data_IF_203108789164
#
_entry.id   IF_203108789164
#
_cell.length_a   1.000
_cell.length_b   1.000
_cell.length_c   1.000
_cell.angle_alpha   90.00
_cell.angle_beta   90.00
_cell.angle_gamma   90.00
#
_symmetry.space_group_name_H-M   'P 1'
#
loop_
_entity.id
_entity.type
_entity.pdbx_description
1 polymer ?
#
# COMPACT_ATOMS: atom_id res chain seq x y z
N UNK A 1 29.13 12.60 10.09
CA UNK A 1 28.74 11.23 9.18
C UNK A 1 26.90 11.14 10.11
N UNK A 2 26.79 10.72 9.00
CA UNK A 2 24.84 10.15 9.17
C UNK A 2 24.98 8.75 10.16
N UNK A 3 23.88 8.66 11.18
CA UNK A 3 24.21 7.23 11.75
C UNK A 3 22.37 7.03 11.38
N UNK A 4 22.49 6.08 11.02
CA UNK A 4 20.75 5.35 10.99
C UNK A 4 20.66 4.37 12.28
N UNK A 5 19.32 4.53 12.39
CA UNK A 5 18.57 3.50 13.62
C UNK A 5 17.80 2.64 13.16
N UNK A 6 18.39 1.30 13.05
CA UNK A 6 17.23 0.21 12.30
C UNK A 6 16.92 -0.42 13.55
N UNK A 7 15.27 -0.67 13.73
CA UNK A 7 14.54 -1.39 14.35
C UNK A 7 13.82 -2.74 14.17
N UNK A 8 14.87 -3.62 14.59
CA UNK A 8 15.05 -5.22 13.95
C UNK A 8 13.47 -5.53 14.50
N UNK A 9 13.32 -6.72 13.83
CA UNK A 9 11.96 -7.56 13.64
C UNK A 9 11.61 -8.40 14.85
N UNK A 10 10.73 -8.51 15.89
CA UNK A 10 10.63 -9.61 16.88
C UNK A 10 10.09 -11.11 16.36
N UNK A 11 10.65 -11.60 15.39
CA UNK A 11 10.06 -12.86 15.04
C UNK A 11 9.98 -14.11 15.93
N UNK A 12 10.76 -13.90 17.32
CA UNK A 12 10.30 -14.97 18.03
C UNK A 12 11.12 -15.04 19.14
N UNK A 13 12.13 -16.26 19.57
CA UNK A 13 12.53 -15.90 21.26
C UNK A 13 13.46 -17.26 21.29
N UNK A 14 14.48 -16.98 22.54
CA UNK A 14 15.18 -17.41 23.46
C UNK A 14 14.74 -18.89 23.06
N UNK A 15 15.12 -20.15 23.09
CA UNK A 15 14.82 -21.33 22.83
C UNK A 15 15.35 -22.08 24.04
N UNK A 16 15.04 -23.35 24.69
CA UNK A 16 15.24 -24.33 25.66
C UNK A 16 16.53 -24.36 25.81
N UNK A 17 17.50 -24.68 24.39
CA UNK A 17 18.87 -25.09 24.87
C UNK A 17 19.90 -23.85 24.41
N UNK A 18 19.25 -22.68 24.98
CA UNK A 18 20.34 -21.18 24.68
C UNK A 18 20.95 -21.36 26.25
N UNK A 19 22.51 -21.36 26.07
CA UNK A 19 23.50 -21.49 27.29
C UNK A 19 23.80 -19.50 27.56
N UNK A 20 22.78 -19.19 28.58
CA UNK A 20 23.71 -17.65 28.91
C UNK A 20 24.27 -17.68 30.21
N UNK A 21 25.16 -17.04 30.35
CA UNK A 21 25.08 -16.64 32.00
C UNK A 21 24.73 -15.07 32.51
N UNK A 22 23.74 -15.47 33.57
CA UNK A 22 22.75 -14.23 33.96
C UNK A 22 23.97 -13.82 34.60
N UNK A 23 25.24 -13.56 35.33
CA UNK A 23 26.04 -13.00 36.10
C UNK A 23 26.52 -11.85 35.93
N UNK A 24 26.16 -11.30 35.12
CA UNK A 24 26.21 -9.53 34.33
C UNK A 24 25.10 -9.17 33.80
N UNK A 25 24.84 -7.99 33.26
CA UNK A 25 24.07 -7.42 32.53
C UNK A 25 24.63 -6.50 31.01
N UNK A 26 24.07 -6.57 30.10
CA UNK A 26 23.43 -7.72 29.34
C UNK A 26 24.13 -9.37 29.82
N UNK A 27 22.68 -9.98 28.90
CA UNK A 27 23.95 -11.45 29.65
C UNK A 27 24.67 -12.03 28.90
N UNK A 28 25.63 -12.72 29.42
CA UNK A 28 26.74 -13.29 28.07
C UNK A 28 25.87 -14.70 27.57
N UNK A 29 25.71 -14.63 25.90
CA UNK A 29 25.44 -15.85 25.41
C UNK A 29 26.47 -16.79 24.98
N UNK A 30 26.61 -17.75 25.24
CA UNK A 30 28.07 -19.13 24.97
C UNK A 30 27.07 -19.72 23.49
N UNK A 31 26.02 -20.40 23.75
CA UNK A 31 25.21 -20.75 22.97
C UNK A 31 23.86 -20.22 22.44
N UNK A 32 23.23 -19.85 21.57
CA UNK A 32 21.96 -19.34 21.22
C UNK A 32 21.05 -20.58 20.31
N UNK A 33 20.24 -21.07 21.41
CA UNK A 33 19.10 -21.65 20.57
C UNK A 33 17.88 -20.42 19.87
N UNK A 34 17.44 -20.22 18.71
CA UNK A 34 16.08 -18.95 18.37
C UNK A 34 15.09 -19.67 18.19
N UNK A 35 14.32 -19.67 18.98
CA UNK A 35 12.90 -20.45 18.33
C UNK A 35 12.22 -19.38 17.55
N UNK A 36 11.39 -19.67 16.46
CA UNK A 36 10.48 -18.55 15.42
C UNK A 36 9.33 -18.96 15.78
N UNK A 37 8.50 -17.80 16.15
CA UNK A 37 7.36 -17.74 16.32
C UNK A 37 6.34 -17.21 14.57
N UNK A 38 6.86 -16.27 14.55
CA UNK A 38 6.76 -15.89 12.68
C UNK A 38 7.68 -15.27 12.39
N UNK A 39 7.43 -15.31 10.80
CA UNK A 39 8.49 -14.47 10.54
C UNK A 39 8.13 -13.53 8.87
N UNK A 40 8.18 -12.55 8.76
CA UNK A 40 7.96 -11.33 7.67
C UNK A 40 9.06 -11.21 6.88
N UNK A 41 9.69 -11.85 6.72
CA UNK A 41 10.69 -12.00 5.64
C UNK A 41 12.20 -11.03 5.97
N UNK A 42 11.99 -10.10 6.60
CA UNK A 42 13.06 -9.35 7.12
C UNK A 42 14.52 -10.12 7.59
N UNK A 43 15.66 -9.28 7.61
CA UNK A 43 17.12 -10.01 7.08
C UNK A 43 17.42 -10.06 8.62
N UNK A 44 17.30 -9.21 9.72
CA UNK A 44 17.52 -8.94 11.04
C UNK A 44 16.33 -8.87 12.00
N UNK A 45 16.58 -10.04 13.45
CA UNK A 45 15.63 -10.04 13.94
C UNK A 45 16.79 -9.53 15.54
N UNK A 46 15.54 -9.43 16.63
CA UNK A 46 15.78 -8.92 17.77
C UNK A 46 15.64 -9.93 18.45
N UNK A 47 16.50 -10.35 19.89
CA UNK A 47 16.27 -11.75 20.87
C UNK A 47 17.15 -11.60 22.03
N UNK A 48 16.68 -10.40 22.95
CA UNK A 48 17.62 -9.45 23.54
C UNK A 48 18.50 -11.10 24.27
N UNK A 49 19.76 -11.02 24.95
CA UNK A 49 20.84 -9.69 24.38
C UNK A 49 21.33 -10.00 23.24
N UNK A 50 20.79 -10.53 21.99
CA UNK A 50 21.61 -11.43 20.77
C UNK A 50 20.21 -10.37 19.68
N UNK A 51 21.20 -10.85 18.41
CA UNK A 51 20.35 -10.12 17.42
C UNK A 51 20.75 -11.50 16.26
N UNK A 52 19.80 -11.88 15.84
CA UNK A 52 20.05 -12.85 14.84
C UNK A 52 19.82 -12.20 13.09
N UNK A 53 20.36 -13.21 12.51
CA UNK A 53 20.70 -12.28 10.75
C UNK A 53 20.39 -13.41 10.20
N UNK A 54 19.68 -13.13 8.76
CA UNK A 54 20.18 -14.19 7.67
C UNK A 54 21.62 -14.26 7.12
N UNK A 55 21.66 -15.74 6.46
CA UNK A 55 22.98 -15.65 6.06
C UNK A 55 23.63 -14.87 5.06
N UNK A 56 22.36 -14.42 4.03
CA UNK A 56 22.71 -13.35 3.19
C UNK A 56 23.31 -12.62 3.74
N UNK A 57 22.69 -11.63 4.56
CA UNK A 57 22.90 -10.60 4.99
C UNK A 57 24.30 -10.30 5.94
N UNK A 58 24.47 -11.77 6.59
CA UNK A 58 26.23 -11.77 6.88
C UNK A 58 27.08 -11.86 6.50
N UNK A 59 26.75 -12.72 5.24
CA UNK A 59 27.73 -12.12 3.98
C UNK A 59 28.10 -10.95 3.38
N UNK A 60 26.82 -9.97 3.05
CA UNK A 60 26.76 -9.14 3.20
C UNK A 60 27.62 -7.80 3.86
N UNK A 61 27.46 -7.83 4.82
CA UNK A 61 28.18 -7.55 6.17
C UNK A 61 29.64 -7.96 6.07
N UNK A 62 30.13 -9.21 5.84
CA UNK A 62 31.37 -9.20 5.75
C UNK A 62 31.94 -8.90 4.37
N UNK A 63 31.34 -9.08 3.29
CA UNK A 63 31.68 -8.40 1.98
C UNK A 63 32.27 -7.01 2.71
N UNK A 64 31.54 -6.32 2.90
CA UNK A 64 31.14 -4.92 3.39
C UNK A 64 32.56 -4.28 4.14
N UNK A 65 33.38 -5.66 5.23
CA UNK A 65 34.26 -5.31 6.10
C UNK A 65 33.78 -4.94 7.40
N UNK A 66 32.56 -4.68 7.91
CA UNK A 66 32.36 -3.99 8.81
C UNK A 66 32.66 -4.59 9.99
N UNK A 67 33.24 -3.65 10.86
CA UNK A 67 33.86 -3.75 11.82
C UNK A 67 33.31 -3.55 13.48
N UNK A 68 31.98 -3.48 13.26
CA UNK A 68 31.14 -3.66 14.54
C UNK A 68 30.33 -4.61 15.36
N UNK A 69 30.53 -6.03 14.24
CA UNK A 69 29.94 -7.22 14.47
C UNK A 69 30.74 -8.65 14.15
N UNK A 70 30.59 -9.10 14.91
CA UNK A 70 31.10 -10.81 15.05
C UNK A 70 30.18 -11.92 14.80
N UNK A 71 30.39 -12.44 13.93
CA UNK A 71 29.47 -13.70 13.81
C UNK A 71 29.65 -15.09 13.81
N UNK A 72 28.50 -16.48 14.46
CA UNK A 72 28.47 -17.17 15.51
C UNK A 72 27.27 -18.37 15.20
N UNK A 73 27.09 -19.14 14.95
CA UNK A 73 26.44 -20.21 14.82
C UNK A 73 25.50 -20.52 15.56
N UNK A 74 24.28 -20.06 15.22
CA UNK A 74 22.58 -20.17 15.85
C UNK A 74 22.35 -21.57 15.68
N UNK A 75 21.56 -22.43 16.90
CA UNK A 75 20.62 -23.39 16.50
C UNK A 75 19.10 -22.62 16.47
N UNK A 76 18.56 -22.93 15.12
CA UNK A 76 17.51 -22.57 15.00
C UNK A 76 16.17 -23.87 15.13
N UNK A 77 14.93 -23.57 15.43
CA UNK A 77 13.42 -24.18 15.44
C UNK A 77 12.40 -23.38 15.68
N UNK A 78 11.34 -24.09 15.05
CA UNK A 78 10.22 -23.35 14.61
C UNK A 78 8.82 -23.92 15.57
N UNK A 79 7.95 -22.81 14.73
CA UNK A 79 6.96 -23.27 15.90
C UNK A 79 6.15 -23.95 15.12
N UNK A 80 4.78 -25.07 15.22
CA UNK A 80 4.16 -25.71 14.23
C UNK A 80 2.92 -24.49 13.33
N UNK A 81 2.86 -23.29 14.30
CA UNK A 81 2.11 -21.99 13.23
C UNK A 81 2.96 -22.04 12.43
N UNK A 82 4.33 -21.58 12.38
CA UNK A 82 5.70 -21.02 11.41
C UNK A 82 5.63 -22.05 10.45
N UNK A 83 5.46 -23.68 10.84
CA UNK A 83 5.42 -24.52 9.88
C UNK A 83 4.62 -24.25 8.65
N UNK A 84 3.09 -24.16 9.47
CA UNK A 84 1.85 -24.12 8.64
C UNK A 84 1.69 -22.74 8.03
N UNK A 85 2.57 -21.80 8.17
CA UNK A 85 2.61 -20.36 7.43
C UNK A 85 3.48 -20.69 6.50
N UNK A 86 4.55 -21.27 6.84
CA UNK A 86 6.07 -21.77 5.72
C UNK A 86 6.14 -22.85 5.05
N UNK A 87 5.38 -23.39 4.97
CA UNK A 87 6.22 -24.98 4.78
C UNK A 87 7.27 -25.17 3.77
N UNK A 88 7.43 -24.26 2.55
CA UNK A 88 8.13 -24.61 2.15
C UNK A 88 9.84 -24.17 2.38
N UNK A 89 9.98 -23.19 3.46
CA UNK A 89 10.52 -22.07 3.29
C UNK A 89 11.64 -22.73 3.80
N UNK A 90 13.33 -23.19 3.48
CA UNK A 90 14.33 -23.16 4.07
C UNK A 90 15.50 -22.29 4.64
N UNK A 91 15.82 -22.08 6.11
CA UNK A 91 15.97 -21.00 7.26
C UNK A 91 17.58 -20.96 7.30
N UNK A 92 18.89 -20.76 6.41
CA UNK A 92 19.86 -20.35 7.06
C UNK A 92 19.91 -19.47 7.45
N UNK A 93 20.35 -19.22 8.81
CA UNK A 93 20.11 -17.92 9.68
C UNK A 93 22.10 -18.50 10.78
N UNK A 94 22.19 -16.77 10.74
CA UNK A 94 23.51 -17.32 11.63
C UNK A 94 23.34 -16.03 12.90
N UNK A 95 24.02 -15.90 13.78
CA UNK A 95 24.15 -15.39 14.76
C UNK A 95 25.06 -14.25 14.75
N UNK A 96 24.62 -12.92 14.84
CA UNK A 96 25.22 -11.45 14.70
C UNK A 96 25.28 -11.16 16.43
N UNK A 97 26.71 -11.09 16.67
CA UNK A 97 26.95 -10.54 18.60
C UNK A 97 27.86 -9.17 17.75
N UNK A 98 27.52 -8.10 18.84
CA UNK A 98 28.20 -6.41 19.06
C UNK A 98 29.57 -7.15 19.40
N UNK A 99 30.53 -6.30 18.65
CA UNK A 99 32.19 -6.62 18.98
C UNK A 99 32.01 -5.57 19.93
N UNK A 100 32.73 -5.78 21.26
CA UNK A 100 33.01 -5.26 22.14
C UNK A 100 34.27 -4.75 21.81
N UNK A 101 35.22 -4.79 21.20
CA UNK A 101 36.45 -3.97 20.76
C UNK A 101 36.53 -2.80 19.92
N UNK A 102 35.38 -2.38 19.15
CA UNK A 102 35.01 -1.78 18.21
C UNK A 102 35.12 -0.31 19.03
N UNK A 103 36.07 0.08 19.34
CA UNK A 103 36.29 1.61 20.58
C UNK A 103 35.68 2.91 19.78
N UNK A 104 35.39 2.49 18.48
CA UNK A 104 34.49 3.67 17.20
C UNK A 104 33.29 3.01 17.29
N UNK A 105 32.24 3.21 17.40
CA UNK A 105 30.84 2.76 16.82
C UNK A 105 30.22 2.08 17.49
N UNK A 106 29.40 2.59 18.40
CA UNK A 106 29.19 1.33 19.01
C UNK A 106 27.20 1.01 18.33
N UNK A 107 27.34 0.04 17.70
CA UNK A 107 26.75 -0.34 16.65
C UNK A 107 25.25 -1.05 17.61
N UNK A 108 25.46 -1.55 18.54
CA UNK A 108 23.93 -1.62 19.29
C UNK A 108 23.93 -1.68 20.77
N UNK A 109 23.98 -0.93 21.77
CA UNK A 109 23.77 -1.14 22.67
C UNK A 109 22.53 0.04 23.34
N UNK A 110 21.67 -0.54 24.24
CA UNK A 110 20.61 0.59 24.83
C UNK A 110 21.39 0.47 25.81
N UNK A 111 22.24 1.32 26.07
CA UNK A 111 22.43 2.18 27.46
C UNK A 111 21.54 3.59 27.37
N UNK A 112 20.58 3.38 27.79
CA UNK A 112 20.09 4.55 28.42
C UNK A 112 21.18 5.66 29.13
N UNK A 113 21.69 6.73 28.54
CA UNK A 113 22.41 7.47 29.33
C UNK A 113 22.05 7.89 31.11
N UNK A 114 22.69 7.70 31.88
CA UNK A 114 21.67 7.78 33.35
C UNK A 114 22.04 9.23 33.94
N UNK A 115 21.87 10.27 32.37
CA UNK A 115 21.85 11.64 32.60
C UNK A 115 21.30 12.29 31.52
N UNK A 116 19.82 12.16 31.21
CA UNK A 116 19.17 12.93 30.53
C UNK A 116 17.77 13.32 31.08
N UNK A 117 18.15 14.26 32.03
CA UNK A 117 17.10 14.90 32.42
C UNK A 117 16.07 15.51 31.32
N UNK A 118 14.86 15.20 31.14
CA UNK A 118 13.97 15.92 30.14
C UNK A 118 13.33 17.37 30.54
N UNK A 119 13.80 18.32 30.05
CA UNK A 119 13.87 19.75 29.97
C UNK A 119 13.21 19.50 28.67
N UNK A 120 11.41 19.81 28.67
CA UNK A 120 10.49 20.11 27.61
C UNK A 120 11.27 21.75 27.43
N UNK A 121 12.22 21.89 26.29
CA UNK A 121 12.04 23.45 25.58
C UNK A 121 12.68 23.60 23.92
N UNK A 122 11.60 24.06 23.34
CA UNK A 122 11.82 24.65 22.53
C UNK A 122 13.04 24.22 21.14
N UNK A 123 12.46 24.15 20.16
CA UNK A 123 13.00 24.88 18.35
C UNK A 123 14.17 23.93 17.89
N UNK A 124 13.62 22.88 16.57
CA UNK A 124 14.63 22.41 15.88
C UNK A 124 14.34 23.17 14.64
N UNK A 125 15.21 24.12 13.79
CA UNK A 125 15.22 24.77 12.45
C UNK A 125 15.21 23.76 11.54
N UNK A 126 14.27 23.76 10.82
CA UNK A 126 13.82 22.69 9.48
C UNK A 126 15.31 23.94 8.38
N UNK A 127 16.42 22.98 8.00
CA UNK A 127 17.15 22.95 7.21
C UNK A 127 18.30 22.59 6.84
N UNK A 128 18.52 21.07 6.44
CA UNK A 128 19.81 20.34 5.85
C UNK A 128 19.02 19.16 4.92
N UNK A 129 19.31 19.93 4.14
CA UNK A 129 19.01 18.57 2.43
C UNK A 129 20.18 17.76 2.39
N UNK A 130 19.71 16.43 2.38
CA UNK A 130 20.88 15.54 2.24
C UNK A 130 21.37 15.30 0.93
N UNK A 131 22.33 15.82 -0.01
CA UNK A 131 23.05 15.12 -1.32
C UNK A 131 22.99 13.77 -0.80
N UNK A 132 23.14 13.63 -1.55
CA UNK A 132 22.94 11.35 -2.13
C UNK A 132 24.41 11.04 -1.59
N UNK A 133 24.09 9.92 -0.54
CA UNK A 133 25.27 8.88 -0.56
C UNK A 133 25.28 7.56 -0.88
N UNK A 134 26.89 7.60 -1.24
CA UNK A 134 27.09 6.35 -2.02
C UNK A 134 27.69 5.40 -1.20
N UNK A 135 26.48 4.48 -1.05
CA UNK A 135 27.12 3.10 -0.34
C UNK A 135 26.21 2.88 0.59
N UNK A 136 26.10 1.80 -1.00
CA UNK A 136 24.62 0.99 -0.62
C UNK A 136 23.62 0.66 -2.11
N UNK A 137 24.52 0.72 -2.73
CA UNK A 137 24.01 0.60 -4.39
C UNK A 137 23.44 -0.80 -4.69
N UNK A 138 23.75 -1.89 -3.98
CA UNK A 138 23.36 -3.38 -5.16
C UNK A 138 22.11 -3.74 -4.03
N UNK A 139 21.72 -3.24 -2.76
CA UNK A 139 20.85 -4.09 -2.05
C UNK A 139 19.65 -2.57 -1.65
N UNK A 140 20.00 -1.60 -1.88
CA UNK A 140 19.29 -0.40 -2.27
C UNK A 140 18.31 -0.52 -4.02
N UNK A 141 19.40 -1.16 -4.57
CA UNK A 141 18.76 -1.25 -6.07
C UNK A 141 17.41 -2.70 -6.18
N UNK A 142 18.06 -3.48 -5.39
CA UNK A 142 16.74 -4.34 -5.77
C UNK A 142 15.39 -4.11 -4.51
N UNK A 143 15.41 -3.16 -3.31
CA UNK A 143 14.05 -3.08 -3.11
C UNK A 143 13.61 -1.67 -3.27
N UNK A 144 14.55 -0.97 -4.18
CA UNK A 144 14.13 0.43 -5.10
C UNK A 144 13.31 0.13 -6.10
N UNK A 145 14.01 -1.18 -6.77
CA UNK A 145 13.73 -1.39 -8.36
C UNK A 145 12.47 -2.06 -8.02
N UNK A 146 11.66 -3.07 -6.46
CA UNK A 146 10.82 -3.57 -6.51
C UNK A 146 9.55 -2.41 -5.74
N UNK A 147 9.98 -1.43 -5.16
CA UNK A 147 9.13 -0.47 -4.76
C UNK A 147 8.66 0.23 -6.50
N UNK A 148 9.61 0.66 -7.18
CA UNK A 148 9.85 1.25 -8.73
C UNK A 148 8.75 0.12 -9.44
N UNK A 149 8.91 -1.01 -9.56
CA UNK A 149 8.06 -1.70 -10.13
C UNK A 149 6.39 -1.97 -9.76
N UNK A 150 6.35 -1.87 -8.44
CA UNK A 150 4.64 -1.64 -7.78
C UNK A 150 4.32 -0.23 -8.18
N UNK A 151 4.86 1.12 -7.79
CA UNK A 151 4.25 2.18 -8.49
C UNK A 151 4.31 2.50 -10.09
N UNK A 152 5.31 1.66 -10.63
CA UNK A 152 4.77 1.64 -11.94
C UNK A 152 4.02 0.55 -12.85
N UNK A 153 3.40 -0.29 -11.89
CA UNK A 153 2.49 -0.95 -12.18
C UNK A 153 0.94 -0.66 -12.02
N UNK A 154 1.03 0.32 -10.79
CA UNK A 154 -0.18 0.49 -10.34
C UNK A 154 -0.56 2.17 -11.19
N UNK A 155 0.88 3.11 -12.07
CA UNK A 155 0.31 4.02 -12.80
C UNK A 155 -0.08 3.18 -13.78
N UNK A 156 0.15 2.57 -14.13
CA UNK A 156 -0.35 1.85 -15.58
C UNK A 156 -1.10 1.64 -15.59
N UNK A 157 -1.94 0.71 -14.47
CA UNK A 157 -3.16 0.46 -14.17
C UNK A 157 -4.37 1.72 -13.66
N UNK A 158 -3.55 2.27 -13.40
CA UNK A 158 -4.58 3.65 -13.28
C UNK A 158 -5.03 4.24 -14.59
N UNK A 159 -3.77 4.54 -15.24
CA UNK A 159 -3.98 4.54 -16.46
C UNK A 159 -4.69 3.94 -17.80
N UNK A 160 -4.47 2.57 -17.44
CA UNK A 160 -5.38 1.87 -18.39
C UNK A 160 -6.82 1.86 -18.12
N UNK A 161 -7.07 1.76 -16.69
CA UNK A 161 -8.67 2.25 -16.06
C UNK A 161 -9.28 3.46 -16.31
N UNK A 162 -8.37 4.67 -17.08
CA UNK A 162 -8.59 6.18 -17.50
C UNK A 162 -9.41 5.91 -18.67
N UNK A 163 -8.13 5.04 -19.25
CA UNK A 163 -8.36 4.93 -21.32
C UNK A 163 -9.54 3.80 -21.24
N UNK A 164 -9.54 3.01 -20.09
CA UNK A 164 -11.08 1.91 -20.31
C UNK A 164 -11.98 2.33 -20.07
N UNK A 165 -11.85 3.28 -18.60
CA UNK A 165 -13.69 4.32 -18.63
C UNK A 165 -14.19 5.14 -19.88
N UNK A 166 -12.96 5.95 -20.17
CA UNK A 166 -13.22 6.91 -21.69
C UNK A 166 -14.08 6.25 -22.88
N UNK A 167 -13.10 5.12 -23.19
CA UNK A 167 -13.55 3.69 -24.20
C UNK A 167 -15.09 3.54 -23.81
N UNK A 168 -15.29 3.13 -22.62
CA UNK A 168 -16.63 2.80 -22.23
C UNK A 168 -17.59 4.36 -22.23
N UNK A 169 -17.32 4.82 -21.60
CA UNK A 169 -18.27 6.19 -21.64
C UNK A 169 -18.59 6.81 -22.77
N UNK A 170 -17.36 6.88 -24.31
CA UNK A 170 -17.93 7.08 -25.34
C UNK A 170 -18.92 5.97 -25.96
N UNK A 171 -18.80 4.56 -25.89
CA UNK A 171 -19.44 3.02 -26.60
C UNK A 171 -20.73 4.14 -25.82
N UNK A 172 -21.12 4.54 -24.73
CA UNK A 172 -22.50 4.83 -24.40
C UNK A 172 -23.03 5.99 -24.99
N UNK A 173 -22.30 7.07 -25.19
CA UNK A 173 -22.83 8.26 -25.72
C UNK A 173 -23.25 7.79 -27.44
N UNK A 174 -22.53 6.88 -27.68
CA UNK A 174 -22.59 6.72 -29.08
C UNK A 174 -23.85 6.17 -29.47
N UNK A 175 -24.82 5.34 -28.54
CA UNK A 175 -26.18 4.94 -28.36
C UNK A 175 -26.75 5.86 -28.45
N UNK A 176 -27.43 6.47 -29.98
CA UNK A 176 -28.48 7.07 -30.46
C UNK A 176 -30.08 7.40 -30.14
N UNK A 177 -30.62 8.04 -29.77
CA UNK A 177 -32.20 7.77 -29.80
C UNK A 177 -32.94 6.64 -31.01
N UNK A 178 -32.66 6.61 -31.80
CA UNK A 178 -33.10 6.26 -33.05
C UNK A 178 -32.60 4.76 -32.92
N UNK A 179 -31.27 4.35 -32.68
CA UNK A 179 -31.17 2.98 -32.44
C UNK A 179 -31.92 2.53 -30.86
N UNK A 180 -32.27 3.33 -29.87
CA UNK A 180 -33.42 3.12 -28.65
C UNK A 180 -34.31 2.73 -29.16
N UNK A 181 -35.22 3.00 -30.63
CA UNK A 181 -36.28 3.00 -30.56
C UNK A 181 -36.07 2.54 -31.34
N UNK A 182 -35.37 1.68 -32.38
CA UNK A 182 -35.02 0.64 -33.45
C UNK A 182 -35.04 -0.27 -32.27
N UNK A 183 -34.58 -0.89 -31.29
CA UNK A 183 -34.52 -1.44 -30.17
C UNK A 183 -35.52 -2.27 -29.32
N UNK A 184 -36.57 -0.70 -29.19
CA UNK A 184 -37.49 -0.76 -27.99
C UNK A 184 -38.98 -1.50 -29.33
N UNK A 185 -38.53 -1.64 -30.74
CA UNK A 185 -40.23 -2.13 -31.77
C UNK A 185 -40.09 -3.24 -31.33
N UNK A 186 -41.56 -3.77 -31.64
CA UNK A 186 -41.68 -5.66 -31.67
C UNK A 186 -42.41 -6.11 -33.16
N UNK A 187 -43.02 -6.61 -33.33
CA UNK A 187 -43.69 -6.57 -34.70
C UNK A 187 -44.95 -6.64 -34.70
N UNK A 188 -45.42 -5.75 -33.85
CA UNK A 188 -46.98 -5.57 -33.28
C UNK A 188 -46.77 -3.51 -32.69
N UNK A 189 -45.62 -3.28 -33.30
CA UNK A 189 -45.52 -1.79 -32.83
C UNK A 189 -44.79 -1.67 -31.63
N UNK A 190 -44.60 -0.79 -30.94
CA UNK A 190 -43.75 -0.17 -29.82
C UNK A 190 -43.52 -1.12 -28.50
N UNK A 191 -42.73 -1.31 -27.66
CA UNK A 191 -43.26 -1.41 -26.44
C UNK A 191 -42.68 -0.58 -25.32
N UNK A 192 -43.55 0.33 -24.49
CA UNK A 192 -43.34 1.32 -23.77
C UNK A 192 -42.42 0.69 -22.74
N UNK A 193 -42.59 -0.21 -22.08
CA UNK A 193 -41.80 -0.54 -21.02
C UNK A 193 -40.35 -0.69 -21.54
N UNK A 194 -39.63 -1.03 -22.99
CA UNK A 194 -38.61 -1.51 -23.11
C UNK A 194 -37.75 0.43 -23.18
N UNK A 195 -38.85 0.97 -24.22
CA UNK A 195 -38.44 2.40 -23.58
C UNK A 195 -37.45 2.79 -22.48
N UNK A 196 -38.64 2.76 -21.50
CA UNK A 196 -38.06 2.91 -20.04
C UNK A 196 -36.64 2.01 -19.83
N UNK A 197 -36.91 1.29 -20.50
CA UNK A 197 -35.15 0.46 -19.32
C UNK A 197 -34.26 0.69 -20.24
N UNK A 198 -34.36 0.43 -21.18
CA UNK A 198 -33.07 1.62 -22.33
C UNK A 198 -32.81 3.04 -21.83
N UNK A 199 -33.92 4.04 -21.98
CA UNK A 199 -33.78 5.04 -21.13
C UNK A 199 -32.86 4.99 -19.95
N UNK A 200 -33.50 4.36 -18.64
CA UNK A 200 -32.56 4.11 -17.84
C UNK A 200 -31.66 3.59 -17.21
N UNK A 201 -31.32 2.08 -18.33
CA UNK A 201 -30.14 1.77 -18.05
C UNK A 201 -28.96 2.78 -19.09
N UNK A 202 -29.08 3.47 -20.73
CA UNK A 202 -28.32 4.88 -20.83
C UNK A 202 -27.93 5.47 -19.66
N UNK A 203 -28.87 5.99 -19.11
CA UNK A 203 -28.42 7.24 -18.07
C UNK A 203 -27.86 6.53 -16.54
N UNK A 204 -27.72 5.42 -16.20
CA UNK A 204 -27.11 4.46 -15.51
C UNK A 204 -25.82 4.40 -16.01
N UNK A 205 -25.27 4.11 -16.96
CA UNK A 205 -24.38 3.71 -17.59
C UNK A 205 -23.41 4.77 -18.02
N UNK A 206 -24.20 5.90 -18.70
CA UNK A 206 -22.89 7.19 -19.09
C UNK A 206 -23.05 8.03 -17.85
N UNK A 207 -23.27 8.10 -16.48
CA UNK A 207 -22.96 8.27 -15.17
C UNK A 207 -22.18 7.62 -14.56
N UNK A 208 -22.41 6.10 -14.31
CA UNK A 208 -21.05 5.37 -13.79
C UNK A 208 -19.88 5.60 -14.47
N UNK A 209 -19.90 5.60 -15.82
CA UNK A 209 -18.92 6.14 -16.95
C UNK A 209 -18.00 7.09 -16.28
N UNK A 210 -18.86 7.95 -16.33
CA UNK A 210 -18.30 9.20 -15.71
C UNK A 210 -17.70 9.51 -14.12
N UNK A 211 -18.27 8.53 -13.34
CA UNK A 211 -17.92 8.37 -12.13
C UNK A 211 -16.64 7.59 -11.85
N UNK A 212 -16.01 6.69 -12.60
CA UNK A 212 -15.34 5.88 -12.88
C UNK A 212 -13.80 6.71 -13.55
N UNK A 213 -14.52 7.62 -14.39
CA UNK A 213 -13.04 8.31 -15.25
C UNK A 213 -13.04 9.50 -13.84
N UNK A 214 -13.76 10.19 -13.18
CA UNK A 214 -13.77 10.98 -11.93
C UNK A 214 -12.86 10.30 -11.38
N UNK A 215 -12.90 8.97 -10.69
CA UNK A 215 -12.37 7.86 -9.43
C UNK A 215 -10.63 8.01 -10.06
N UNK A 216 -10.42 7.39 -11.33
CA UNK A 216 -9.26 6.81 -11.94
C UNK A 216 -8.22 8.54 -11.81
N UNK A 217 -8.87 9.35 -12.24
CA UNK A 217 -8.16 10.74 -12.15
C UNK A 217 -7.97 11.29 -10.60
N UNK A 218 -8.50 11.06 -9.99
CA UNK A 218 -8.20 11.56 -8.68
C UNK A 218 -7.16 10.29 -8.03
N UNK A 219 -7.35 9.47 -8.47
CA UNK A 219 -6.19 8.48 -8.17
C UNK A 219 -5.10 8.70 -8.55
N UNK A 220 -4.82 9.67 -10.28
CA UNK A 220 -3.94 9.87 -10.51
C UNK A 220 -3.58 10.92 -9.89
N UNK A 221 -4.27 12.23 -9.47
CA UNK A 221 -3.95 13.45 -9.00
C UNK A 221 -3.17 12.86 -7.19
N UNK A 222 -3.92 11.79 -6.64
CA UNK A 222 -3.15 11.09 -5.54
C UNK A 222 -1.86 11.11 -5.74
N UNK A 223 -0.84 10.45 -6.58
CA UNK A 223 0.01 10.39 -7.09
C UNK A 223 1.20 11.45 -7.53
N UNK A 224 0.33 12.56 -7.34
CA UNK A 224 1.17 14.22 -7.69
C UNK A 224 1.32 14.72 -6.50
N UNK A 225 0.34 14.57 -5.47
CA UNK A 225 0.42 15.17 -4.02
C UNK A 225 1.90 14.62 -3.29
N UNK A 226 2.64 15.15 -2.76
CA UNK A 226 3.41 14.96 -2.05
C UNK A 226 3.24 14.39 -0.41
N UNK A 227 3.63 13.03 0.29
CA UNK A 227 3.53 12.66 1.15
C UNK A 227 3.61 13.62 2.28
N UNK A 228 4.29 14.99 2.09
CA UNK A 228 4.41 15.86 3.32
C UNK A 228 3.49 16.91 2.91
N UNK A 229 2.31 16.83 2.20
CA UNK A 229 1.46 17.61 2.26
C UNK A 229 0.74 17.24 3.50
N UNK A 230 0.96 18.02 4.78
CA UNK A 230 -0.02 18.15 6.19
C UNK A 230 -1.54 18.20 6.02
N UNK A 231 -2.46 17.61 5.86
CA UNK A 231 -3.37 17.83 6.39
C UNK A 231 -4.00 18.92 7.99
N UNK A 232 -4.21 19.59 7.73
CA UNK A 232 -4.74 20.40 9.13
C UNK A 232 -5.38 19.84 9.84
N UNK A 233 -6.19 18.56 9.74
CA UNK A 233 -7.31 17.69 10.80
C UNK A 233 -6.40 16.46 11.01
N UNK A 234 -7.56 16.52 12.15
CA UNK A 234 -7.10 15.10 12.88
C UNK A 234 -7.56 13.77 12.57
N UNK A 235 -6.73 12.95 12.11
CA UNK A 235 -7.01 11.61 11.43
C UNK A 235 -8.49 11.01 11.17
N UNK A 236 -9.46 11.00 12.48
CA UNK A 236 -10.30 10.62 12.56
C UNK A 236 -11.36 11.41 12.71
N UNK A 237 -11.65 13.18 12.48
CA UNK A 237 -12.06 13.78 11.82
C UNK A 237 -11.87 13.47 9.96
N UNK A 238 -11.02 13.35 9.47
CA UNK A 238 -10.48 13.15 8.34
C UNK A 238 -11.97 11.65 8.06
N UNK A 239 -11.69 10.85 8.39
CA UNK A 239 -12.37 9.53 8.06
C UNK A 239 -13.99 9.85 8.29
N UNK A 240 -14.20 10.83 9.33
CA UNK A 240 -15.65 10.92 8.86
C UNK A 240 -15.71 11.80 7.95
N UNK A 241 -15.33 12.62 7.78
CA UNK A 241 -15.71 13.68 6.75
C UNK A 241 -15.70 12.87 5.41
N UNK A 242 -14.78 12.16 5.08
CA UNK A 242 -14.81 10.96 3.73
C UNK A 242 -15.86 10.07 3.56
N UNK A 243 -16.50 9.56 4.75
CA UNK A 243 -17.74 9.32 4.85
C UNK A 243 -18.99 10.22 4.73
N UNK A 244 -19.01 11.23 5.37
CA UNK A 244 -20.46 11.82 5.29
C UNK A 244 -20.33 12.53 3.12
N UNK A 245 -19.19 12.55 3.10
CA UNK A 245 -18.78 12.96 1.73
C UNK A 245 -19.39 11.90 0.74
N UNK A 246 -18.78 10.63 0.83
CA UNK A 246 -19.62 9.50 0.25
C UNK A 246 -20.56 9.42 0.16
N UNK A 247 -21.53 9.56 1.36
CA UNK A 247 -22.85 9.08 1.42
C UNK A 247 -23.80 10.71 0.94
N UNK A 248 -23.33 11.79 1.32
CA UNK A 248 -23.92 12.54 0.48
C UNK A 248 -23.74 12.98 -1.17
N UNK A 249 -22.64 12.66 -1.61
CA UNK A 249 -22.02 12.40 -3.04
C UNK A 249 -22.92 11.41 -3.67
N UNK A 250 -23.18 9.87 -3.14
CA UNK A 250 -24.05 8.99 -3.59
C UNK A 250 -25.52 9.37 -3.36
N UNK A 251 -26.36 10.04 -2.65
CA UNK A 251 -27.58 10.36 -3.10
C UNK A 251 -27.55 12.11 -4.40
N UNK A 252 -26.85 12.87 -4.05
CA UNK A 252 -27.01 14.09 -5.38
C UNK A 252 -26.84 12.66 -6.93
N UNK A 253 -25.62 11.89 -6.71
CA UNK A 253 -25.42 10.93 -7.62
C UNK A 253 -26.82 10.23 -8.44
N UNK A 254 -27.65 9.60 -7.46
CA UNK A 254 -28.76 9.07 -7.34
C UNK A 254 -29.94 9.54 -7.83
N UNK A 255 -30.02 11.03 -7.36
CA UNK A 255 -30.88 12.09 -8.06
C UNK A 255 -30.37 12.35 -9.02
N UNK A 256 -29.20 12.84 -9.58
CA UNK A 256 -28.96 13.26 -10.93
C UNK A 256 -29.44 12.12 -12.04
N UNK A 257 -28.73 11.05 -11.47
CA UNK A 257 -29.08 9.88 -12.58
C UNK A 257 -30.81 9.31 -12.89
N UNK A 258 -31.58 9.65 -11.65
CA UNK A 258 -33.09 9.51 -12.47
C UNK A 258 -33.38 10.71 -12.90
N UNK A 259 -32.90 11.70 -12.90
CA UNK A 259 -32.85 12.88 -13.76
C UNK A 259 -33.02 12.88 -15.11
N UNK A 260 -31.73 12.01 -15.52
CA UNK A 260 -31.46 12.03 -16.76
C UNK A 260 -32.12 11.31 -17.45
N UNK A 261 -32.51 10.12 -16.54
CA UNK A 261 -33.21 8.87 -17.28
C UNK A 261 -34.54 9.46 -17.55
N UNK A 262 -35.29 10.15 -17.01
CA UNK A 262 -36.63 10.71 -17.35
C UNK A 262 -36.25 11.89 -18.68
N UNK A 263 -34.93 12.90 -18.95
CA UNK A 263 -34.55 13.29 -20.09
C UNK A 263 -34.86 12.82 -21.10
N UNK A 264 -34.12 11.37 -21.24
CA UNK A 264 -33.98 10.48 -22.22
C UNK A 264 -35.21 9.89 -23.26
N UNK A 265 -36.23 9.40 -21.64
CA UNK A 265 -37.17 9.16 -21.69
C UNK A 265 -37.98 10.24 -22.52
N UNK A 266 -38.49 11.26 -21.95
CA UNK A 266 -39.20 12.14 -22.87
C UNK A 266 -38.53 12.63 -24.05
N UNK A 267 -37.03 12.52 -24.91
CA UNK A 267 -36.76 12.55 -25.96
C UNK A 267 -36.83 11.83 -26.61
N UNK A 268 -37.00 10.23 -26.51
CA UNK A 268 -37.43 8.99 -27.20
C UNK A 268 -38.72 9.45 -27.70
N UNK A 269 -39.78 9.27 -26.72
CA UNK A 269 -41.20 9.30 -26.49
C UNK A 269 -41.56 10.78 -27.81
N UNK A 270 -41.06 12.14 -27.59
CA UNK A 270 -41.00 13.11 -28.76
C UNK A 270 -40.50 12.41 -30.12
N UNK A 271 -39.35 11.60 -30.13
CA UNK A 271 -39.26 11.55 -31.52
C UNK A 271 -40.13 10.52 -32.39
N UNK A 272 -40.88 9.88 -31.49
CA UNK A 272 -41.49 8.15 -31.95
C UNK A 272 -43.04 9.23 -32.76
N UNK A 273 -43.56 10.03 -31.57
CA UNK A 273 -44.46 11.16 -32.26
C UNK A 273 -44.37 11.83 -33.35
N UNK A 274 -43.14 12.28 -33.59
CA UNK A 274 -42.62 12.89 -35.12
C UNK A 274 -42.87 11.75 -36.16
N UNK A 275 -42.46 10.95 -35.73
CA UNK A 275 -42.40 9.85 -36.85
C UNK A 275 -43.73 9.13 -37.45
N UNK A 276 -44.92 9.29 -36.43
CA UNK A 276 -45.61 8.68 -37.08
C UNK A 276 -46.83 9.93 -37.92
N UNK A 277 -46.81 10.62 -37.39
CA UNK A 277 -47.95 11.76 -38.35
C UNK A 277 -46.92 12.02 -39.75
N UNK A 278 -45.74 11.32 -40.36
CA UNK A 278 -45.34 11.24 -41.66
C UNK A 278 -46.04 10.16 -42.73
N UNK A 279 -46.89 9.50 -41.88
CA UNK A 279 -47.42 8.05 -42.89
C UNK A 279 -48.75 8.09 -43.39
N UNK A 280 -49.39 9.33 -43.90
CA UNK A 280 -50.53 9.38 -43.97
C UNK A 280 -50.52 9.91 -45.32
#
# INVERSE_FOLDING_TARGET
MKYFIIEPEVAGGLGEHTIMGSSRHPPVVRKLHYYFDDWRRDALFESFPCFVITQQAADGLKKAAATGVVFDKVTTSTSEEFEDLHAETRLPFSLAKANRQARRGRFWTRERPSSCDFSESTGYPQNLRPSKCILGQNVIHILDATMMTSTLIQIVAACAGVIGSLFFTIGVMQQTVSTMDDLSGTYVGQNPFMVHALASQKAEYLFGGVIIVVAFILQLISFLVPPSAAIPFSRPAVVLLAMVLTIMLFFILFYVSQRLAKHFEAKITAYQQQGDGGSN
#
